data_IF_005181953210
#
_entry.id   IF_005181953210
#
_cell.length_a   1.000
_cell.length_b   1.000
_cell.length_c   1.000
_cell.angle_alpha   90.00
_cell.angle_beta   90.00
_cell.angle_gamma   90.00
#
_symmetry.space_group_name_H-M   'P 1'
#
loop_
_entity.id
_entity.type
_entity.pdbx_description
1 polymer ?
#
# COMPACT_ATOMS: atom_id res chain seq x y z
N UNK A 1 -20.87 3.59 6.38
CA UNK A 1 -19.59 2.85 5.89
C UNK A 1 -18.73 1.77 6.75
N UNK A 2 -18.06 1.02 6.54
CA UNK A 2 -17.23 -0.05 7.38
C UNK A 2 -15.61 0.85 7.21
N UNK A 3 -15.37 1.16 8.16
CA UNK A 3 -13.98 1.32 8.19
C UNK A 3 -12.87 0.49 8.48
N UNK A 4 -12.02 0.32 7.48
CA UNK A 4 -10.72 -1.32 7.17
C UNK A 4 -9.74 -0.87 7.21
N UNK A 5 -9.18 -1.10 8.33
CA UNK A 5 -7.28 -0.93 8.43
C UNK A 5 -6.80 -1.81 7.49
N UNK A 6 -5.84 -1.25 7.03
CA UNK A 6 -4.54 -2.02 6.02
C UNK A 6 -3.67 -2.34 6.96
N UNK A 7 -2.54 -3.26 7.17
CA UNK A 7 -1.85 -3.59 7.91
C UNK A 7 -0.41 -3.51 6.68
N UNK A 8 0.93 -3.64 6.89
CA UNK A 8 1.82 -3.75 5.74
C UNK A 8 1.95 -5.07 5.10
N UNK A 9 1.01 -6.00 5.61
CA UNK A 9 1.48 -7.16 5.07
C UNK A 9 0.31 -7.27 3.66
N UNK A 10 -0.70 -6.61 4.03
CA UNK A 10 -1.67 -6.08 2.82
C UNK A 10 -1.10 -5.67 1.66
N UNK A 11 0.19 -4.47 2.05
CA UNK A 11 0.84 -3.37 1.18
C UNK A 11 1.81 -4.01 0.33
N UNK A 12 2.45 -4.90 1.53
CA UNK A 12 3.55 -5.99 0.80
C UNK A 12 3.24 -7.25 0.00
N UNK A 13 1.83 -7.74 0.59
CA UNK A 13 1.36 -8.71 -0.38
C UNK A 13 0.40 -8.48 -1.77
N UNK A 14 0.04 -6.78 -1.92
CA UNK A 14 -0.03 -6.38 -3.68
C UNK A 14 0.95 -5.75 -4.15
N UNK A 15 2.21 -5.13 -3.61
CA UNK A 15 3.12 -5.22 -4.32
C UNK A 15 4.01 -6.44 -5.61
N UNK A 16 4.17 -7.75 -4.13
CA UNK A 16 4.48 -8.36 -5.07
C UNK A 16 3.68 -9.17 -5.76
N UNK A 17 2.42 -9.03 -5.80
CA UNK A 17 1.08 -9.78 -7.04
C UNK A 17 0.29 -9.87 -7.03
N UNK A 18 -0.60 -9.88 -8.29
CA UNK A 18 -2.07 -9.59 -8.42
C UNK A 18 -3.20 -10.38 -8.15
N UNK A 19 -2.47 -10.60 -6.44
CA UNK A 19 -3.65 -11.61 -6.17
C UNK A 19 -4.39 -11.35 -5.26
N UNK A 20 -5.09 -11.86 -4.04
CA UNK A 20 -6.29 -11.03 -3.26
C UNK A 20 -5.92 -10.04 -2.89
N UNK A 21 -4.42 -9.63 -2.24
CA UNK A 21 -4.27 -8.42 -1.63
C UNK A 21 -4.69 -7.19 -2.38
N UNK A 22 -4.09 -7.66 -4.13
CA UNK A 22 -4.09 -6.37 -4.50
C UNK A 22 -5.41 -6.33 -5.42
N UNK A 23 -6.31 -6.99 -5.26
CA UNK A 23 -7.82 -6.82 -5.66
C UNK A 23 -8.64 -6.01 -4.39
N UNK A 24 -8.12 -6.74 -3.64
CA UNK A 24 -8.28 -5.64 -1.72
C UNK A 24 -8.19 -3.85 -1.83
N UNK A 25 -7.02 -3.77 -2.77
CA UNK A 25 -6.92 -2.42 -2.82
C UNK A 25 -7.50 -2.25 -4.05
N UNK A 26 -8.06 -2.49 -4.76
CA UNK A 26 -8.96 -2.04 -5.93
C UNK A 26 -10.60 -2.11 -5.51
N UNK A 27 -10.69 -2.87 -4.39
CA UNK A 27 -12.09 -3.01 -4.08
C UNK A 27 -12.33 -1.32 -3.07
N UNK A 28 -11.07 -1.26 -2.82
CA UNK A 28 -11.24 -0.21 -1.77
C UNK A 28 -11.20 1.29 -2.46
N UNK A 29 -10.55 1.23 -4.02
CA UNK A 29 -11.02 2.57 -4.81
C UNK A 29 -12.63 2.72 -4.68
N UNK A 30 -13.38 1.59 -4.23
CA UNK A 30 -15.25 2.09 -4.85
C UNK A 30 -15.11 2.36 -2.91
N UNK A 31 -15.83 3.08 -2.69
CA UNK A 31 -16.38 3.59 -1.49
C UNK A 31 -17.47 2.77 -1.22
N UNK A 32 -18.35 2.15 -1.96
CA UNK A 32 -19.39 1.22 -2.03
C UNK A 32 -19.60 0.16 -1.21
N UNK A 33 -18.12 -0.50 -1.20
CA UNK A 33 -17.84 -1.56 0.33
C UNK A 33 -17.27 -1.43 1.24
N UNK A 34 -16.23 -0.33 1.32
CA UNK A 34 -15.60 -0.07 2.76
C UNK A 34 -14.40 1.55 2.17
N UNK A 35 -13.67 1.94 3.51
CA UNK A 35 -12.58 3.02 3.62
C UNK A 35 -11.74 2.70 4.02
N UNK A 36 -10.90 2.34 3.38
CA UNK A 36 -9.46 2.06 3.42
C UNK A 36 -9.15 3.17 4.46
N UNK A 37 -8.52 2.29 5.84
CA UNK A 37 -7.40 3.41 6.55
C UNK A 37 -5.80 2.68 6.57
N UNK A 38 -4.49 3.83 6.60
CA UNK A 38 -3.92 3.47 6.53
C UNK A 38 -3.01 4.13 7.41
N UNK A 39 -2.22 3.87 8.07
CA UNK A 39 -1.30 4.68 9.10
C UNK A 39 -0.32 5.10 8.68
N UNK A 40 0.50 6.38 9.05
CA UNK A 40 1.88 6.19 8.72
C UNK A 40 3.27 5.17 9.00
N UNK A 41 2.68 4.59 9.73
CA UNK A 41 3.46 3.71 10.57
C UNK A 41 3.32 2.58 9.34
N UNK A 42 2.27 2.17 9.08
CA UNK A 42 2.30 1.05 8.24
C UNK A 42 2.99 1.46 6.84
N UNK A 43 2.60 2.55 6.32
CA UNK A 43 3.63 3.27 4.88
C UNK A 43 5.47 2.97 5.21
N UNK A 44 5.69 3.58 6.23
CA UNK A 44 7.20 3.08 7.03
C UNK A 44 7.81 1.65 6.78
N UNK A 45 7.13 0.79 7.51
CA UNK A 45 7.42 -0.40 7.64
C UNK A 45 7.13 -0.69 6.05
N UNK A 46 6.43 -0.74 5.32
CA UNK A 46 6.37 -0.78 3.91
C UNK A 46 7.35 -0.62 2.89
N UNK A 47 7.82 0.91 3.09
CA UNK A 47 9.08 1.41 2.34
C UNK A 47 9.96 -0.27 2.98
N UNK A 48 10.55 0.49 4.07
CA UNK A 48 11.40 -0.17 4.61
C UNK A 48 11.52 -1.85 4.39
N UNK A 49 10.31 -3.04 4.55
CA UNK A 49 10.65 -4.11 3.49
C UNK A 49 10.96 -4.02 2.45
N UNK A 50 10.06 -3.26 1.34
CA UNK A 50 10.29 -2.95 -0.49
C UNK A 50 11.74 -2.87 -0.23
N UNK A 51 12.53 -1.83 0.46
CA UNK A 51 14.06 -1.82 0.44
C UNK A 51 14.76 -2.75 1.04
N UNK A 52 14.40 -3.48 1.86
CA UNK A 52 15.46 -4.47 2.79
C UNK A 52 14.98 -5.67 1.61
N UNK A 53 14.23 -6.00 0.74
CA UNK A 53 14.18 -6.79 -0.27
C UNK A 53 12.57 -7.78 -0.03
N UNK A 54 11.49 -7.52 -0.75
CA UNK A 54 10.18 -8.37 -0.31
C UNK A 54 10.65 -9.58 -1.22
N UNK A 55 10.37 -10.73 -0.37
CA UNK A 55 11.10 -11.91 -0.99
C UNK A 55 12.14 -12.24 -1.83
N UNK A 56 13.22 -11.46 -1.78
CA UNK A 56 14.49 -11.22 -2.03
C UNK A 56 14.06 -10.08 -3.41
N UNK A 57 13.23 -9.80 -3.47
CA UNK A 57 12.93 -9.02 -4.87
C UNK A 57 13.18 -6.96 -4.01
N UNK A 58 14.11 -6.44 -3.95
CA UNK A 58 14.34 -5.01 -3.75
C UNK A 58 13.61 -4.00 -4.73
N UNK A 59 12.23 -2.97 -4.48
CA UNK A 59 11.87 -2.12 -4.66
C UNK A 59 12.09 -0.69 -5.00
N UNK A 60 12.52 0.02 -5.98
CA UNK A 60 12.38 1.15 -6.05
C UNK A 60 11.36 2.06 -5.82
N UNK A 61 11.75 3.26 -5.69
CA UNK A 61 11.02 4.25 -4.85
C UNK A 61 9.53 4.33 -5.81
N UNK A 62 9.66 4.48 -7.22
CA UNK A 62 8.84 4.58 -8.29
C UNK A 62 8.02 3.75 -8.34
N UNK A 63 8.37 1.93 -8.16
CA UNK A 63 7.15 1.12 -7.59
C UNK A 63 6.92 0.85 -6.77
N UNK A 64 7.33 1.49 -5.61
CA UNK A 64 6.38 2.19 -4.55
C UNK A 64 5.36 2.74 -4.61
N UNK A 65 5.77 3.90 -4.80
CA UNK A 65 5.08 5.12 -5.55
C UNK A 65 3.64 4.52 -6.31
N UNK A 66 3.98 3.86 -7.50
CA UNK A 66 2.81 3.42 -8.16
C UNK A 66 1.98 2.36 -7.38
N UNK A 67 2.37 1.21 -6.21
CA UNK A 67 1.75 0.59 -5.78
C UNK A 67 0.97 1.43 -4.53
N UNK A 68 1.21 2.78 -3.88
CA UNK A 68 0.80 3.66 -3.61
C UNK A 68 -0.65 4.37 -3.67
N UNK A 69 0.02 4.57 -4.99
CA UNK A 69 -1.35 5.82 -5.64
C UNK A 69 -2.64 4.57 -6.20
N UNK A 70 -2.35 3.71 -6.10
CA UNK A 70 -3.78 2.37 -6.39
C UNK A 70 -4.75 3.15 -4.99
N UNK A 71 -3.97 3.68 -4.24
CA UNK A 71 -4.99 3.94 -2.82
C UNK A 71 -5.91 5.19 -2.55
N UNK A 72 -5.41 6.06 -3.37
CA UNK A 72 -5.75 7.22 -3.66
C UNK A 72 -5.42 8.50 -2.52
N UNK A 73 -4.14 7.86 -1.56
CA UNK A 73 -3.92 8.53 -0.28
C UNK A 73 -2.93 9.90 -1.06
N UNK A 74 -3.28 10.92 -1.10
CA UNK A 74 -2.89 12.04 -1.55
C UNK A 74 -1.90 12.54 -0.33
N UNK A 75 -2.01 11.98 0.73
CA UNK A 75 -0.95 12.65 2.14
C UNK A 75 0.36 11.76 1.85
N UNK A 76 0.46 10.39 1.53
CA UNK A 76 1.44 9.47 1.24
C UNK A 76 2.61 9.95 0.43
N UNK A 77 2.25 10.68 -0.68
CA UNK A 77 3.14 11.71 -1.82
C UNK A 77 3.93 12.93 -0.42
N UNK A 78 3.36 12.82 0.39
CA UNK A 78 4.58 14.16 1.26
C UNK A 78 4.53 13.06 2.33
N UNK A 79 5.08 12.33 2.48
CA UNK A 79 5.62 11.62 3.57
C UNK A 79 7.36 11.29 2.95
N UNK A 80 7.09 11.02 1.62
CA UNK A 80 8.01 9.99 0.78
C UNK A 80 8.76 11.38 -0.02
N UNK A 81 8.97 12.16 0.36
CA UNK A 81 9.60 13.87 -0.44
C UNK A 81 10.19 14.73 0.68
N UNK A 82 10.19 13.68 1.37
CA UNK A 82 10.81 14.58 2.90
C UNK A 82 12.44 14.20 3.09
#
# INVERSE_FOLDING_TARGET
>A
MKRVLFDTTVLCGAIISLGVNYKLIQLARSAEFFEPVISEVVVCEFIEHCRKGLKGVVYSESEMMLSLQLLHLSWILKTLEG
#
